data_IF_705100414768
#
_entry.id   IF_705100414768
#
_cell.length_a   1.000
_cell.length_b   1.000
_cell.length_c   1.000
_cell.angle_alpha   90.00
_cell.angle_beta   90.00
_cell.angle_gamma   90.00
#
_symmetry.space_group_name_H-M   'P 1'
#
loop_
_entity.id
_entity.type
_entity.pdbx_description
1 polymer ?
#
# COMPACT_ATOMS: atom_id res chain seq x y z
N UNK A 1 13.94 -23.80 -20.96
CA UNK A 1 12.87 -23.56 -20.66
C UNK A 1 13.47 -22.10 -20.06
N UNK A 2 12.10 -20.73 -20.12
CA UNK A 2 12.60 -19.96 -19.68
C UNK A 2 12.18 -19.58 -18.09
N UNK A 3 12.57 -18.40 -17.61
CA UNK A 3 12.49 -17.79 -16.21
C UNK A 3 10.36 -17.71 -16.15
N UNK A 4 9.90 -17.26 -16.67
CA UNK A 4 8.39 -17.29 -17.00
C UNK A 4 7.66 -18.88 -16.89
N UNK A 5 8.42 -19.61 -17.92
CA UNK A 5 8.12 -20.73 -17.74
C UNK A 5 7.94 -21.71 -16.59
N UNK A 6 8.88 -21.47 -15.97
CA UNK A 6 9.62 -22.30 -15.04
C UNK A 6 8.87 -21.77 -13.51
N UNK A 7 8.70 -20.55 -13.58
CA UNK A 7 7.92 -19.93 -12.57
C UNK A 7 6.75 -19.95 -12.00
N UNK A 8 5.64 -20.17 -13.64
CA UNK A 8 4.45 -20.25 -13.65
C UNK A 8 4.07 -22.05 -14.23
N UNK A 9 5.20 -23.25 -13.85
CA UNK A 9 4.83 -24.23 -14.32
C UNK A 9 3.74 -24.69 -13.87
N UNK A 10 3.45 -25.03 -12.64
CA UNK A 10 2.67 -25.33 -11.01
C UNK A 10 1.29 -24.58 -11.89
N UNK A 11 1.41 -23.68 -11.63
CA UNK A 11 -0.07 -22.56 -12.27
C UNK A 11 -0.97 -23.17 -13.95
N UNK A 12 0.17 -23.68 -14.34
CA UNK A 12 0.06 -24.42 -15.62
C UNK A 12 -0.68 -25.12 -16.06
N UNK A 13 -0.06 -25.91 -14.96
CA UNK A 13 -0.20 -27.59 -14.94
C UNK A 13 -1.73 -27.72 -13.95
N UNK A 14 -1.62 -27.12 -13.54
CA UNK A 14 -2.75 -26.97 -12.57
C UNK A 14 -4.19 -25.66 -12.98
N UNK A 15 -3.78 -25.49 -14.41
CA UNK A 15 -5.15 -24.52 -14.37
C UNK A 15 -6.44 -24.12 -14.49
N UNK A 16 -6.88 -25.57 -14.80
CA UNK A 16 -8.37 -25.86 -14.94
C UNK A 16 -8.96 -26.03 -13.19
N UNK A 17 -8.25 -26.57 -12.34
CA UNK A 17 -8.38 -26.40 -11.04
C UNK A 17 -8.16 -25.10 -10.25
N UNK A 18 -7.76 -24.53 -10.86
CA UNK A 18 -6.93 -22.60 -10.16
C UNK A 18 -7.93 -22.13 -10.86
N UNK A 19 -8.36 -21.89 -12.38
CA UNK A 19 -10.20 -21.45 -12.73
C UNK A 19 -10.95 -21.21 -12.54
N UNK A 20 -11.17 -22.64 -12.02
CA UNK A 20 -12.61 -23.15 -11.19
C UNK A 20 -12.67 -22.34 -9.82
N UNK A 21 -11.92 -22.55 -9.00
CA UNK A 21 -11.45 -21.95 -7.51
C UNK A 21 -11.93 -20.99 -7.72
N UNK A 22 -11.47 -20.13 -8.37
CA UNK A 22 -11.18 -18.52 -8.49
C UNK A 22 -12.85 -18.19 -9.25
N UNK A 23 -13.24 -18.87 -10.05
CA UNK A 23 -14.62 -19.02 -10.38
C UNK A 23 -15.58 -18.89 -8.97
N UNK A 24 -15.23 -20.11 -8.72
CA UNK A 24 -16.38 -20.71 -7.48
C UNK A 24 -16.41 -19.04 -6.24
N UNK A 25 -15.38 -19.19 -6.00
CA UNK A 25 -14.59 -17.67 -5.05
C UNK A 25 -15.54 -16.67 -5.40
N UNK A 26 -15.05 -16.14 -6.42
CA UNK A 26 -15.95 -14.12 -7.55
C UNK A 26 -17.33 -14.77 -6.84
N UNK A 27 -17.90 -16.06 -7.52
CA UNK A 27 -19.23 -16.04 -7.14
C UNK A 27 -20.10 -16.06 -5.71
N UNK A 28 -19.30 -16.84 -5.12
CA UNK A 28 -19.54 -16.85 -3.57
C UNK A 28 -19.29 -15.72 -2.62
N UNK A 29 -18.45 -15.20 -3.06
CA UNK A 29 -17.78 -14.34 -2.08
C UNK A 29 -17.67 -12.45 -2.86
N UNK A 30 -17.57 -12.81 -4.00
CA UNK A 30 -17.43 -11.36 -4.62
C UNK A 30 -18.90 -10.83 -5.34
N UNK A 31 -20.04 -11.78 -5.57
CA UNK A 31 -20.82 -11.08 -6.34
C UNK A 31 -22.35 -10.94 -4.98
N UNK A 32 -23.17 -9.86 -5.05
CA UNK A 32 -24.30 -9.36 -4.53
C UNK A 32 -25.57 -9.05 -5.42
N UNK A 33 -26.43 -9.38 -4.88
CA UNK A 33 -27.63 -8.60 -5.45
C UNK A 33 -27.88 -7.32 -4.81
N UNK A 34 -28.13 -6.06 -6.46
CA UNK A 34 -28.73 -5.23 -6.53
C UNK A 34 -29.68 -5.24 -6.95
N UNK A 35 -31.10 -4.39 -6.40
CA UNK A 35 -31.94 -3.55 -7.12
C UNK A 35 -31.84 -2.37 -7.34
N UNK A 36 -32.24 -2.19 -8.85
CA UNK A 36 -32.20 -0.84 -9.54
C UNK A 36 -33.44 -0.90 -9.95
N UNK A 37 -34.03 0.78 -9.36
CA UNK A 37 -35.93 1.00 -10.42
C UNK A 37 -35.63 2.27 -10.80
N UNK A 38 -35.72 2.36 -11.55
CA UNK A 38 -35.82 3.64 -12.58
C UNK A 38 -37.06 4.18 -12.57
N UNK A 39 -37.34 5.44 -12.50
CA UNK A 39 -38.81 6.64 -12.51
C UNK A 39 -38.31 7.70 -13.22
N UNK A 40 -39.60 7.94 -14.09
CA UNK A 40 -39.43 9.46 -14.85
C UNK A 40 -39.45 10.40 -13.82
N UNK A 41 -39.61 12.02 -13.60
CA UNK A 41 -39.50 12.85 -12.84
C UNK A 41 -41.02 12.74 -12.62
N UNK A 42 -41.91 12.25 -13.12
CA UNK A 42 -43.08 12.18 -11.92
C UNK A 42 -42.99 11.16 -10.92
N UNK A 43 -42.02 10.33 -11.17
CA UNK A 43 -42.36 9.21 -10.30
C UNK A 43 -42.74 7.78 -10.54
N UNK A 44 -43.20 7.89 -12.11
CA UNK A 44 -43.85 6.77 -12.50
C UNK A 44 -42.68 5.89 -13.01
N UNK A 45 -42.84 4.66 -13.14
CA UNK A 45 -41.90 3.12 -13.60
C UNK A 45 -41.69 3.31 -14.88
N UNK A 46 -40.82 3.59 -15.18
CA UNK A 46 -39.97 3.34 -16.39
C UNK A 46 -39.49 1.82 -16.76
N UNK A 47 -40.05 1.38 -18.33
CA UNK A 47 -39.65 0.06 -18.64
C UNK A 47 -39.00 0.45 -19.64
N UNK A 48 -38.64 -0.77 -20.43
CA UNK A 48 -37.20 -1.11 -21.40
C UNK A 48 -36.00 -0.04 -21.05
N UNK A 49 -35.63 0.00 -20.15
CA UNK A 49 -34.30 0.93 -19.79
C UNK A 49 -33.31 0.02 -19.98
N UNK A 50 -32.14 0.65 -20.89
CA UNK A 50 -31.27 -0.16 -21.14
C UNK A 50 -30.10 0.49 -19.48
N UNK A 51 -29.65 -0.30 -18.73
CA UNK A 51 -28.85 0.24 -17.92
C UNK A 51 -27.23 -0.26 -18.00
N UNK A 52 -26.26 0.75 -17.83
CA UNK A 52 -25.36 0.16 -17.91
C UNK A 52 -24.29 0.66 -16.67
N UNK A 53 -23.71 -0.37 -15.89
CA UNK A 53 -23.21 -0.44 -14.63
C UNK A 53 -21.66 -0.22 -15.13
N UNK A 54 -20.73 0.54 -14.37
CA UNK A 54 -19.25 1.00 -15.00
C UNK A 54 -19.04 0.47 -12.96
N UNK A 55 -17.90 -0.22 -12.71
CA UNK A 55 -17.34 -0.33 -11.47
C UNK A 55 -15.95 0.51 -11.84
N UNK A 56 -16.21 1.57 -10.64
CA UNK A 56 -15.30 2.95 -10.82
C UNK A 56 -14.56 2.66 -9.73
N UNK A 57 -15.20 2.43 -8.39
CA UNK A 57 -14.02 2.01 -7.22
C UNK A 57 -14.48 0.86 -6.32
N UNK A 58 -13.34 -0.10 -5.91
CA UNK A 58 -13.63 -1.09 -5.17
C UNK A 58 -13.09 -1.04 -4.23
N UNK A 59 -13.88 -1.93 -2.36
CA UNK A 59 -13.02 -1.69 -1.66
C UNK A 59 -11.78 -2.14 -0.78
N UNK A 60 -11.99 -3.60 -2.01
CA UNK A 60 -10.94 -4.31 -1.73
C UNK A 60 -9.28 -3.75 -1.97
N UNK A 61 -8.44 -3.85 -1.14
CA UNK A 61 -7.22 -3.46 -1.12
C UNK A 61 -6.40 -4.41 -1.14
N UNK A 62 -5.91 -3.71 -2.89
CA UNK A 62 -3.98 -4.67 -3.28
C UNK A 62 -3.17 -3.88 -3.54
N UNK A 63 -1.98 -3.90 -2.99
CA UNK A 63 -0.93 -3.00 -2.96
C UNK A 63 0.53 -3.79 -3.33
N UNK A 64 1.32 -2.73 -3.25
CA UNK A 64 2.82 -3.17 -3.23
C UNK A 64 3.44 -2.36 -2.56
N UNK A 65 5.25 -2.67 -2.10
CA UNK A 65 6.12 -2.06 -2.14
C UNK A 65 6.34 -0.45 -2.37
N UNK A 66 5.98 0.71 -1.95
CA UNK A 66 6.60 1.82 -2.67
C UNK A 66 7.77 2.42 -2.08
N UNK A 67 8.61 1.48 -2.41
CA UNK A 67 10.20 1.73 -1.91
C UNK A 67 11.16 2.41 -3.15
N UNK A 68 10.72 1.96 -4.47
CA UNK A 68 11.27 2.92 -5.25
C UNK A 68 10.74 4.42 -5.82
N UNK A 69 9.86 5.23 -5.02
CA UNK A 69 9.06 5.91 -5.17
C UNK A 69 10.24 7.18 -5.59
N UNK A 70 10.51 7.90 -6.78
CA UNK A 70 11.82 8.81 -6.82
C UNK A 70 13.17 8.11 -6.41
N UNK A 71 13.27 7.22 -7.08
CA UNK A 71 14.11 5.94 -6.40
C UNK A 71 15.06 5.28 -8.05
N UNK A 72 14.34 5.42 -8.92
CA UNK A 72 15.01 5.38 -10.04
C UNK A 72 16.04 6.31 -10.85
N UNK A 73 16.74 5.82 -11.61
CA UNK A 73 17.77 6.78 -12.28
C UNK A 73 17.62 8.07 -13.08
N UNK A 74 16.37 8.07 -13.74
CA UNK A 74 15.94 9.25 -14.73
C UNK A 74 14.25 9.94 -14.23
N UNK A 75 14.54 10.53 -14.63
CA UNK A 75 12.45 11.40 -14.21
C UNK A 75 11.66 10.26 -15.28
N UNK A 76 11.68 10.14 -16.50
CA UNK A 76 10.85 9.38 -17.45
C UNK A 76 10.59 8.14 -16.53
N UNK A 77 11.63 7.28 -16.29
CA UNK A 77 10.98 6.08 -15.11
C UNK A 77 10.12 6.12 -14.08
N UNK A 78 10.92 7.32 -13.09
CA UNK A 78 10.02 8.12 -12.23
C UNK A 78 8.31 8.18 -12.54
N UNK A 79 8.44 9.05 -13.24
CA UNK A 79 7.02 9.31 -13.58
C UNK A 79 6.25 8.07 -13.93
N UNK A 80 7.06 7.55 -14.84
CA UNK A 80 6.14 5.65 -15.49
C UNK A 80 5.76 4.95 -14.31
N UNK A 81 6.67 4.75 -13.31
CA UNK A 81 6.66 4.03 -11.90
C UNK A 81 5.79 4.68 -11.38
N UNK A 82 5.38 5.82 -10.93
CA UNK A 82 4.39 6.54 -10.69
C UNK A 82 2.88 6.40 -11.03
N UNK A 83 2.87 6.59 -12.27
CA UNK A 83 2.01 6.38 -13.33
C UNK A 83 1.14 4.65 -12.87
N UNK A 84 2.12 3.53 -13.30
CA UNK A 84 1.81 2.63 -13.09
C UNK A 84 1.35 1.83 -11.81
N UNK A 85 2.19 2.39 -11.08
CA UNK A 85 1.88 1.88 -9.06
C UNK A 85 0.13 2.73 -9.39
N UNK A 86 -0.08 3.75 -9.31
CA UNK A 86 -1.65 4.35 -8.93
C UNK A 86 -2.75 3.82 -9.89
N UNK A 87 -2.44 3.48 -11.24
CA UNK A 87 -3.20 2.47 -12.33
C UNK A 87 -3.77 1.18 -11.56
N UNK A 88 -2.52 0.97 -10.94
CA UNK A 88 -3.10 -0.63 -10.60
C UNK A 88 -2.56 -0.94 -9.10
N UNK A 89 -2.37 -0.43 -8.45
CA UNK A 89 -2.49 -0.45 -6.54
C UNK A 89 -3.66 0.94 -6.29
N UNK A 90 -4.38 0.77 -4.96
CA UNK A 90 -4.83 0.79 -4.30
C UNK A 90 -4.62 1.55 -2.88
N UNK A 91 -3.47 0.42 -2.68
CA UNK A 91 -2.76 0.43 -0.95
C UNK A 91 -1.15 0.40 -1.69
N UNK A 92 -0.62 1.03 -0.76
CA UNK A 92 1.05 1.33 -0.55
C UNK A 92 1.53 0.94 0.29
N UNK A 93 2.28 0.02 0.53
CA UNK A 93 3.35 -0.30 1.41
C UNK A 93 4.20 0.81 1.62
N UNK A 94 4.42 1.47 2.81
CA UNK A 94 5.72 2.51 2.90
C UNK A 94 6.87 2.24 4.02
N UNK A 95 8.36 2.12 3.50
CA UNK A 95 9.16 1.71 3.95
C UNK A 95 8.75 2.67 6.12
N UNK A 96 8.72 2.14 6.82
CA UNK A 96 9.19 3.08 7.98
C UNK A 96 10.18 2.13 8.89
N UNK A 97 11.21 1.80 8.44
CA UNK A 97 12.10 0.90 9.09
C UNK A 97 13.19 2.01 10.10
N UNK A 98 13.02 1.26 11.64
CA UNK A 98 13.81 2.68 12.15
C UNK A 98 15.13 3.08 12.29
N UNK A 99 15.59 2.18 11.33
CA UNK A 99 17.00 2.15 11.40
C UNK A 99 17.36 2.84 9.90
N UNK A 100 16.27 3.23 9.02
CA UNK A 100 16.18 3.99 7.89
C UNK A 100 15.70 5.03 8.10
N UNK A 101 15.04 5.28 8.88
CA UNK A 101 13.90 6.83 9.39
C UNK A 101 15.17 7.43 10.60
N UNK A 102 15.69 7.25 10.94
CA UNK A 102 16.44 7.37 12.08
C UNK A 102 17.95 6.82 12.06
N UNK A 103 19.28 7.05 11.08
CA UNK A 103 20.20 6.59 11.04
C UNK A 103 20.92 7.08 12.08
N UNK A 104 20.68 8.53 12.59
CA UNK A 104 21.44 8.90 13.57
C UNK A 104 20.13 9.42 14.77
N UNK A 105 21.04 9.03 15.74
CA UNK A 105 19.72 8.74 17.17
C UNK A 105 19.83 10.59 17.14
N UNK A 106 18.55 10.70 17.22
CA UNK A 106 17.59 12.31 17.41
C UNK A 106 17.29 13.00 16.12
N UNK A 107 17.93 12.25 14.69
CA UNK A 107 17.81 12.96 13.65
C UNK A 107 16.68 12.32 12.82
N UNK A 108 15.55 11.81 12.97
CA UNK A 108 14.53 11.37 11.84
C UNK A 108 14.32 11.75 10.70
N UNK A 109 14.67 11.10 9.64
CA UNK A 109 14.40 11.30 8.36
C UNK A 109 12.95 11.11 7.93
N UNK A 110 12.11 12.13 8.28
CA UNK A 110 10.70 12.39 7.96
C UNK A 110 10.23 12.97 6.57
N UNK A 111 11.27 14.61 6.37
CA UNK A 111 10.78 15.33 5.71
C UNK A 111 10.92 15.09 3.77
N UNK A 112 10.59 16.07 2.96
CA UNK A 112 11.28 15.61 1.83
C UNK A 112 12.31 16.02 1.46
N UNK A 113 13.40 16.51 2.16
CA UNK A 113 14.82 17.19 2.08
C UNK A 113 15.74 16.76 3.06
N UNK A 114 14.88 15.71 3.44
CA UNK A 114 16.17 14.60 4.65
C UNK A 114 17.24 13.68 3.60
N UNK A 115 18.13 13.46 4.16
CA UNK A 115 18.96 13.03 3.26
C UNK A 115 18.32 11.67 2.91
N UNK A 116 18.41 11.40 1.11
CA UNK A 116 18.66 10.21 0.81
C UNK A 116 19.12 8.78 1.25
N UNK A 117 18.15 7.25 1.13
CA UNK A 117 18.51 6.44 1.33
C UNK A 117 17.87 5.22 0.23
N UNK A 118 19.26 4.73 -0.23
CA UNK A 118 18.07 4.26 -1.24
C UNK A 118 17.38 3.05 -0.81
N UNK A 119 16.30 2.69 -1.86
CA UNK A 119 14.73 1.90 -1.53
C UNK A 119 14.13 2.51 -0.31
N UNK A 120 14.52 4.01 0.36
CA UNK A 120 13.45 4.12 1.58
C UNK A 120 13.19 5.50 1.64
N UNK A 121 12.88 5.95 0.44
CA UNK A 121 11.95 7.24 0.39
C UNK A 121 11.10 7.48 1.31
N UNK A 122 11.13 8.98 2.03
CA UNK A 122 11.10 9.67 3.02
C UNK A 122 9.06 9.33 3.11
N UNK A 123 8.77 9.38 4.52
CA UNK A 123 7.11 9.49 4.59
C UNK A 123 6.79 10.57 3.98
N UNK A 124 7.64 11.53 4.39
CA UNK A 124 6.18 12.93 4.31
C UNK A 124 6.17 12.95 2.14
N UNK A 125 6.83 11.96 1.25
CA UNK A 125 7.04 12.18 0.24
C UNK A 125 6.09 11.12 -0.47
N UNK A 126 6.10 9.98 0.26
CA UNK A 126 5.44 8.86 -0.07
C UNK A 126 3.61 8.88 0.34
N UNK A 127 3.36 9.62 1.37
CA UNK A 127 1.83 10.33 2.08
C UNK A 127 1.43 11.39 1.20
N UNK A 128 2.15 12.25 0.63
CA UNK A 128 1.84 13.07 -0.44
C UNK A 128 1.51 12.64 -1.72
N UNK A 129 2.16 11.79 -2.15
CA UNK A 129 1.75 10.67 -3.55
C UNK A 129 0.78 9.80 -3.23
N UNK A 130 0.39 9.23 -2.12
CA UNK A 130 -0.56 8.14 -1.65
C UNK A 130 -1.96 9.22 -1.68
N UNK A 131 -2.05 10.35 -1.25
CA UNK A 131 -2.84 11.65 -0.63
C UNK A 131 -3.52 12.02 -2.34
N UNK A 132 -2.51 12.55 -2.71
CA UNK A 132 -2.73 12.84 -4.85
C UNK A 132 -3.59 12.19 -5.39
N UNK A 133 -3.09 10.50 -5.23
CA UNK A 133 -3.80 9.55 -5.81
C UNK A 133 -4.73 8.52 -5.28
N UNK A 134 -5.66 9.27 -4.11
CA UNK A 134 -5.81 8.13 -3.69
C UNK A 134 -6.09 6.86 -3.14
N UNK A 135 -4.75 6.71 -2.88
CA UNK A 135 -4.27 5.09 -2.40
C UNK A 135 -3.88 5.14 -0.77
N UNK A 136 -4.59 3.97 -0.54
CA UNK A 136 -4.29 3.86 1.10
C UNK A 136 -2.86 3.99 1.51
N UNK A 137 -2.33 4.55 2.49
CA UNK A 137 -0.89 4.01 2.84
C UNK A 137 -1.26 3.06 3.99
N UNK A 138 -0.14 2.38 4.00
CA UNK A 138 0.22 1.32 5.09
C UNK A 138 1.07 1.21 5.53
N UNK A 139 1.48 1.71 7.01
CA UNK A 139 3.40 1.93 7.55
C UNK A 139 3.90 0.16 7.65
N UNK A 140 4.96 0.26 7.42
CA UNK A 140 5.80 -1.00 7.09
C UNK A 140 7.57 -0.84 7.52
N UNK A 141 8.06 -1.57 9.06
CA UNK A 141 7.16 -1.54 9.72
C UNK A 141 7.90 -0.85 10.90
N UNK A 142 6.55 -0.57 12.20
CA UNK A 142 6.80 -0.03 13.17
C UNK A 142 8.13 -0.39 13.44
N UNK A 143 8.07 -1.34 14.14
CA UNK A 143 9.39 -2.41 15.02
C UNK A 143 9.45 -3.44 14.44
N UNK A 144 11.33 -3.67 13.95
CA UNK A 144 11.74 -4.73 13.21
C UNK A 144 13.14 -5.11 14.09
N UNK A 145 13.36 -5.89 15.31
CA UNK A 145 15.04 -5.53 16.27
C UNK A 145 16.21 -5.86 14.52
N UNK A 146 15.65 -6.55 13.79
CA UNK A 146 17.22 -6.63 12.87
C UNK A 146 17.00 -5.09 12.31
N UNK A 147 16.15 -4.16 12.34
CA UNK A 147 16.19 -3.15 11.41
C UNK A 147 16.30 -1.61 12.26
N UNK A 148 16.77 -2.24 13.81
CA UNK A 148 16.81 -1.12 14.41
C UNK A 148 18.18 -0.55 14.63
N UNK A 149 18.05 0.70 14.34
CA UNK A 149 19.32 1.59 14.90
C UNK A 149 20.37 0.89 15.70
N UNK A 150 22.09 1.17 15.07
CA UNK A 150 22.89 0.65 16.23
C UNK A 150 23.10 1.13 17.47
N UNK A 151 22.56 2.46 17.37
CA UNK A 151 22.21 2.85 19.09
C UNK A 151 21.22 2.84 19.75
N UNK A 152 20.63 1.46 19.55
CA UNK A 152 19.76 0.57 20.67
C UNK A 152 21.01 0.21 21.83
N UNK A 153 20.65 0.34 22.93
CA UNK A 153 21.41 -0.48 23.57
C UNK A 153 21.15 -1.62 24.01
N UNK A 154 21.79 -2.46 24.66
CA UNK A 154 21.07 -3.81 25.22
C UNK A 154 20.68 -3.69 26.15
N UNK A 155 20.36 -2.55 27.11
CA UNK A 155 19.33 -2.39 27.94
C UNK A 155 18.00 -2.40 27.64
N UNK A 156 17.33 -2.93 28.34
CA UNK A 156 15.37 -3.36 28.19
C UNK A 156 14.71 -2.20 28.53
N UNK A 157 15.13 -1.30 29.51
CA UNK A 157 14.24 0.02 29.80
C UNK A 157 14.79 0.99 29.14
N UNK A 158 15.70 1.22 28.63
CA UNK A 158 16.48 2.56 27.90
C UNK A 158 15.27 1.78 26.02
N UNK A 159 16.13 0.82 25.92
CA UNK A 159 15.44 -0.01 24.69
C UNK A 159 13.95 0.97 24.23
N UNK A 160 13.23 0.02 25.66
CA UNK A 160 11.72 0.54 25.92
C UNK A 160 11.42 2.14 25.84
N UNK A 161 12.14 2.83 26.65
CA UNK A 161 12.10 4.57 26.49
C UNK A 161 11.66 4.88 24.88
N UNK A 162 13.13 4.68 24.62
CA UNK A 162 12.89 4.35 23.02
C UNK A 162 12.41 4.47 22.04
N UNK A 163 11.99 3.26 22.11
CA UNK A 163 10.50 2.62 21.37
C UNK A 163 9.40 3.62 21.83
N UNK A 164 9.06 3.76 22.59
CA UNK A 164 8.04 4.59 23.45
C UNK A 164 7.78 6.11 22.65
N UNK A 165 9.03 6.91 22.69
CA UNK A 165 9.29 7.94 21.98
C UNK A 165 9.39 7.84 20.66
N UNK A 166 9.62 6.80 19.97
CA UNK A 166 9.74 6.57 18.28
C UNK A 166 8.08 6.54 18.27
N UNK A 167 7.28 5.81 19.16
CA UNK A 167 6.02 4.94 18.75
C UNK A 167 4.72 6.57 18.82
N UNK A 168 5.13 7.43 19.58
CA UNK A 168 4.49 8.62 20.03
C UNK A 168 5.01 9.76 18.70
N UNK A 169 5.85 10.03 18.82
CA UNK A 169 6.46 10.75 17.47
C UNK A 169 5.81 10.53 15.89
N UNK A 170 5.63 9.27 15.64
CA UNK A 170 4.69 8.30 14.51
C UNK A 170 3.98 8.70 14.67
N UNK A 171 2.87 8.25 15.84
CA UNK A 171 1.55 8.55 16.31
C UNK A 171 1.38 10.05 15.79
N UNK A 172 1.78 11.23 16.66
CA UNK A 172 1.81 13.02 16.52
C UNK A 172 1.89 13.38 14.76
N UNK A 173 3.09 12.37 14.41
CA UNK A 173 2.92 13.02 13.32
C UNK A 173 2.07 12.47 11.85
N UNK A 174 2.20 11.21 12.20
CA UNK A 174 1.15 10.52 10.99
C UNK A 174 0.02 10.08 11.48
N UNK A 175 -0.36 9.57 12.58
CA UNK A 175 -1.53 8.99 12.93
C UNK A 175 -2.42 9.28 12.44
N UNK A 176 -3.18 10.56 11.78
CA UNK A 176 -4.34 10.69 10.87
C UNK A 176 -3.96 10.08 9.32
N UNK A 177 -3.25 10.26 9.15
CA UNK A 177 -2.64 10.07 7.41
C UNK A 177 -2.26 8.52 7.26
N UNK A 178 -2.15 7.62 8.46
CA UNK A 178 -2.01 6.58 8.05
C UNK A 178 -3.06 5.52 8.34
N UNK A 179 -3.77 4.64 7.52
CA UNK A 179 -4.76 4.12 7.81
C UNK A 179 -4.63 2.60 8.59
N UNK A 180 -3.02 1.96 8.15
CA UNK A 180 -3.01 0.35 8.91
C UNK A 180 -1.44 0.57 8.90
N UNK A 181 -1.02 0.39 9.93
CA UNK A 181 0.41 -0.10 10.70
C UNK A 181 0.63 -1.37 10.91
N UNK A 182 2.02 -1.95 10.60
CA UNK A 182 2.33 -3.20 10.99
C UNK A 182 3.38 -2.93 11.78
N UNK A 183 2.84 -3.84 13.03
CA UNK A 183 4.23 -4.19 14.20
C UNK A 183 4.66 -5.48 14.07
N UNK A 184 5.83 -5.98 13.74
CA UNK A 184 6.24 -6.97 13.32
C UNK A 184 6.81 -7.91 14.37
#
# INVERSE_FOLDING_TARGET
MGRKETVFKYFNEQKEYTNDRVALGIEKNRKGFAELSTKDCDGAPLKGVRIKAVLEKHEFKHGANLFMLDELETKEKNDKYKELFKETFNLATLPFYWKDLEPEQGKPRFEKDSPRVYRRPVPDLCLEYCEENGITPKAHCLNYMPWSPYCVPDDIDETKRLLDKRFHELADRYGDRIDRKSVV
#
